data_IF_378610636274
#
_entry.id   IF_378610636274
#
_cell.length_a   1.000
_cell.length_b   1.000
_cell.length_c   1.000
_cell.angle_alpha   90.00
_cell.angle_beta   90.00
_cell.angle_gamma   90.00
#
_symmetry.space_group_name_H-M   'P 1'
#
loop_
_entity.id
_entity.type
_entity.pdbx_description
1 polymer ?
#
# COMPACT_ATOMS: atom_id res chain seq x y z
N UNK A 1 -0.18 -25.21 -51.56
CA UNK A 1 -0.31 -23.93 -50.73
C UNK A 1 -0.05 -24.72 -49.43
N UNK A 2 1.37 -24.30 -49.00
CA UNK A 2 2.02 -24.43 -48.86
C UNK A 2 1.78 -24.62 -47.05
N UNK A 3 2.12 -25.58 -46.30
CA UNK A 3 2.34 -25.93 -45.12
C UNK A 3 2.82 -25.02 -43.95
N UNK A 4 3.96 -24.76 -44.58
CA UNK A 4 4.76 -23.64 -43.63
C UNK A 4 4.31 -22.67 -43.54
N UNK A 5 3.04 -21.82 -43.89
CA UNK A 5 2.27 -20.56 -43.79
C UNK A 5 1.60 -20.85 -42.16
N UNK A 6 1.09 -21.78 -41.84
CA UNK A 6 0.63 -22.04 -40.93
C UNK A 6 1.20 -21.76 -39.75
N UNK A 7 2.48 -22.50 -39.59
CA UNK A 7 3.49 -22.40 -38.38
C UNK A 7 4.15 -20.69 -38.27
N UNK A 8 3.71 -19.69 -38.90
CA UNK A 8 4.27 -18.64 -38.85
C UNK A 8 2.94 -18.08 -38.08
N UNK A 9 2.23 -18.36 -38.16
CA UNK A 9 0.90 -17.49 -37.63
C UNK A 9 0.59 -17.59 -36.13
N UNK A 10 1.18 -18.54 -35.51
CA UNK A 10 0.64 -19.01 -33.67
C UNK A 10 2.12 -18.61 -32.96
N UNK A 11 3.18 -18.11 -33.40
CA UNK A 11 4.56 -17.54 -33.20
C UNK A 11 3.90 -16.46 -32.48
N UNK A 12 3.17 -15.30 -33.11
CA UNK A 12 2.99 -14.00 -33.31
C UNK A 12 1.85 -13.33 -32.24
N UNK A 13 1.36 -14.42 -31.67
CA UNK A 13 0.18 -14.50 -30.77
C UNK A 13 0.46 -14.42 -29.43
N UNK A 14 2.06 -15.31 -29.20
CA UNK A 14 2.49 -14.94 -27.84
C UNK A 14 3.04 -14.02 -27.34
N UNK A 15 3.65 -12.72 -28.13
CA UNK A 15 3.78 -11.43 -27.34
C UNK A 15 3.36 -10.39 -27.37
N UNK A 16 2.07 -10.39 -27.18
CA UNK A 16 0.60 -9.69 -27.25
C UNK A 16 0.52 -9.65 -25.45
N UNK A 17 0.76 -10.61 -24.62
CA UNK A 17 0.26 -10.51 -23.39
C UNK A 17 1.20 -10.41 -22.38
N UNK A 18 2.58 -9.86 -22.06
CA UNK A 18 3.03 -9.38 -20.91
C UNK A 18 2.45 -8.18 -20.76
N UNK A 19 1.19 -7.82 -20.57
CA UNK A 19 0.80 -6.61 -19.46
C UNK A 19 1.68 -6.70 -18.76
N UNK A 20 2.46 -5.58 -17.87
CA UNK A 20 3.41 -5.77 -16.99
C UNK A 20 2.40 -5.75 -15.85
N UNK A 21 1.96 -6.95 -14.86
CA UNK A 21 1.71 -7.26 -13.36
C UNK A 21 2.21 -6.14 -12.69
N UNK A 22 1.44 -4.77 -12.46
CA UNK A 22 1.77 -4.00 -11.59
C UNK A 22 1.85 -5.03 -10.15
N UNK A 23 2.82 -5.10 -9.28
CA UNK A 23 2.82 -5.96 -8.28
C UNK A 23 2.51 -4.73 -7.37
N UNK A 24 1.43 -5.29 -6.26
CA UNK A 24 0.73 -4.59 -5.46
C UNK A 24 1.84 -3.93 -4.25
N UNK A 25 2.06 -2.69 -4.18
CA UNK A 25 2.91 -1.92 -3.18
C UNK A 25 2.13 -2.60 -1.86
N UNK A 26 3.04 -3.30 -1.08
CA UNK A 26 3.06 -3.35 0.27
C UNK A 26 2.73 -2.87 1.30
N UNK A 27 1.57 -2.61 1.92
CA UNK A 27 1.61 -0.89 3.13
C UNK A 27 1.18 -1.65 4.51
N UNK A 28 1.56 -1.18 5.36
CA UNK A 28 1.33 -1.70 6.64
C UNK A 28 1.11 -0.01 7.32
N UNK A 29 -0.23 0.08 8.01
CA UNK A 29 -0.39 1.29 8.39
C UNK A 29 -1.32 0.62 10.07
N UNK A 30 -0.03 1.40 11.05
CA UNK A 30 -0.67 1.83 12.34
C UNK A 30 -1.95 2.42 12.67
N UNK A 31 -3.02 2.20 12.94
CA UNK A 31 -4.02 2.58 13.93
C UNK A 31 -4.66 2.22 15.01
N UNK A 32 -5.08 3.27 15.77
CA UNK A 32 -5.77 3.08 17.21
C UNK A 32 -7.14 2.20 16.71
N UNK A 33 -8.02 2.16 18.08
CA UNK A 33 -9.37 1.97 17.90
C UNK A 33 -10.24 3.20 17.95
N UNK A 34 -9.87 4.06 17.42
CA UNK A 34 -10.58 5.69 17.53
C UNK A 34 -11.23 5.71 16.25
N UNK A 35 -12.45 6.35 16.42
CA UNK A 35 -13.33 6.28 15.29
C UNK A 35 -12.73 7.32 14.45
N UNK A 36 -12.28 8.83 14.31
CA UNK A 36 -11.56 9.07 13.49
C UNK A 36 -11.01 8.04 11.96
N UNK A 37 -10.52 6.68 12.69
CA UNK A 37 -9.85 6.37 11.39
C UNK A 37 -10.61 5.42 10.82
N UNK A 38 -11.90 5.35 11.49
CA UNK A 38 -12.94 4.39 10.46
C UNK A 38 -12.39 4.37 8.67
N UNK A 39 -12.46 5.71 8.28
CA UNK A 39 -12.54 5.61 7.04
C UNK A 39 -11.17 4.70 6.22
N UNK A 40 -10.13 4.47 6.84
CA UNK A 40 -9.38 3.27 6.52
C UNK A 40 -9.88 2.17 6.78
N UNK A 41 -10.47 1.62 7.55
CA UNK A 41 -10.79 0.55 7.55
C UNK A 41 -12.09 -0.09 6.15
N UNK A 42 -12.85 1.44 6.02
CA UNK A 42 -14.06 1.25 5.33
C UNK A 42 -13.48 1.48 4.18
N UNK A 43 -12.39 2.28 3.83
CA UNK A 43 -11.39 1.96 2.11
C UNK A 43 -11.06 0.49 2.20
N UNK A 44 -10.34 -0.32 3.23
CA UNK A 44 -9.69 -1.26 3.02
C UNK A 44 -10.86 -2.16 2.08
N UNK A 45 -11.86 -2.69 3.17
CA UNK A 45 -13.54 -3.34 2.87
C UNK A 45 -14.16 -3.10 1.30
N UNK A 46 -13.86 -1.78 1.10
CA UNK A 46 -14.58 -1.38 -0.39
C UNK A 46 -13.06 -1.70 -1.41
N UNK A 47 -12.17 -2.42 -0.92
CA UNK A 47 -11.41 -2.84 -1.91
C UNK A 47 -10.45 -1.26 -2.42
N UNK A 48 -10.41 -0.30 -1.92
CA UNK A 48 -10.55 1.03 -2.79
C UNK A 48 -8.72 1.08 -2.73
N UNK A 49 -8.27 0.46 -1.76
CA UNK A 49 -6.64 0.08 -1.85
C UNK A 49 -6.22 -0.52 -2.74
N UNK A 50 -6.47 -1.73 -3.45
CA UNK A 50 -6.47 -2.75 -4.07
C UNK A 50 -6.50 -2.23 -5.43
N UNK A 51 -7.86 -1.69 -5.71
CA UNK A 51 -8.22 -0.83 -7.07
C UNK A 51 -6.56 -0.07 -7.24
N UNK A 52 -6.07 0.71 -6.47
CA UNK A 52 -4.56 1.48 -6.82
C UNK A 52 -3.72 0.83 -6.51
N UNK A 53 -4.02 -0.94 -6.61
CA UNK A 53 -2.59 -1.25 -6.62
C UNK A 53 -1.94 -1.39 -4.95
N UNK A 54 -2.52 -0.87 -4.31
CA UNK A 54 -1.73 -0.95 -3.11
C UNK A 54 -2.48 -2.52 -1.97
N UNK A 55 -1.73 -2.98 -1.53
CA UNK A 55 -2.01 -4.16 -0.66
C UNK A 55 -1.82 -3.41 1.00
N UNK A 56 -2.86 -2.96 1.51
CA UNK A 56 -2.49 -2.64 2.66
C UNK A 56 -2.59 -3.45 4.01
N UNK A 57 -2.34 -3.48 4.72
CA UNK A 57 -2.14 -3.99 6.36
C UNK A 57 -2.82 -2.92 7.40
N UNK A 58 -3.53 -3.08 8.00
CA UNK A 58 -4.33 -2.33 9.15
C UNK A 58 -3.58 -2.97 10.16
N UNK A 59 -3.07 -2.50 11.54
CA UNK A 59 -2.14 -2.83 12.38
C UNK A 59 -2.64 -2.21 13.34
N UNK A 60 -3.11 -2.59 14.46
CA UNK A 60 -3.41 -2.14 15.91
C UNK A 60 -2.02 -1.55 16.33
N UNK A 61 -1.78 -0.40 16.39
CA UNK A 61 -0.32 -0.25 17.50
C UNK A 61 -0.80 0.42 18.57
N UNK A 62 -0.12 0.91 19.71
CA UNK A 62 -0.53 1.91 20.75
C UNK A 62 0.26 2.81 20.02
N UNK A 63 -0.26 4.43 20.82
CA UNK A 63 0.43 5.98 20.12
C UNK A 63 1.78 5.73 20.20
N UNK A 64 2.05 5.33 21.37
CA UNK A 64 3.27 5.59 21.89
C UNK A 64 4.41 4.69 21.45
N UNK A 65 3.93 3.80 20.84
CA UNK A 65 4.94 2.59 20.29
C UNK A 65 5.11 3.03 18.65
N UNK A 66 4.02 3.94 17.94
CA UNK A 66 4.41 4.15 16.30
C UNK A 66 5.52 4.62 16.07
N UNK A 67 6.04 6.04 16.66
CA UNK A 67 7.32 6.30 15.93
C UNK A 67 8.58 5.48 15.66
N UNK A 68 8.31 4.26 16.94
CA UNK A 68 9.75 3.17 16.47
C UNK A 68 9.30 2.67 16.08
N UNK A 69 8.33 1.60 15.96
CA UNK A 69 7.61 1.10 14.14
C UNK A 69 7.87 1.28 13.44
N UNK A 70 7.60 2.57 13.15
CA UNK A 70 8.46 3.74 11.74
C UNK A 70 9.51 3.56 11.40
N UNK A 71 10.24 3.70 12.36
CA UNK A 71 11.64 3.84 12.54
C UNK A 71 12.13 2.48 12.43
N UNK A 72 12.17 1.37 12.82
CA UNK A 72 12.30 0.02 12.68
C UNK A 72 11.74 -0.42 11.24
N UNK A 73 11.37 0.20 10.70
CA UNK A 73 10.02 -0.07 9.36
C UNK A 73 9.01 -1.33 9.25
N UNK A 74 8.57 -1.58 10.65
CA UNK A 74 7.55 -2.40 10.86
C UNK A 74 6.17 -1.95 10.27
N UNK A 75 6.17 -0.67 10.39
CA UNK A 75 4.82 0.55 9.89
C UNK A 75 5.70 1.45 8.66
N UNK A 76 4.50 1.26 7.82
CA UNK A 76 5.28 2.22 6.77
C UNK A 76 4.37 3.61 6.98
N UNK A 77 3.15 3.51 7.28
CA UNK A 77 2.53 4.66 8.15
C UNK A 77 1.70 4.43 8.62
N UNK A 78 1.12 5.55 9.91
CA UNK A 78 0.49 5.25 11.15
C UNK A 78 -0.78 6.87 10.68
N UNK A 79 -1.97 6.57 11.24
CA UNK A 79 -2.87 6.95 11.68
C UNK A 79 -2.85 7.95 13.07
N UNK A 80 -2.93 9.05 12.69
CA UNK A 80 -2.42 9.92 14.33
C UNK A 80 -2.96 11.13 14.04
N UNK A 81 -3.10 11.85 14.78
CA UNK A 81 -3.79 13.55 15.71
C UNK A 81 -2.58 14.41 14.82
N UNK A 82 -2.85 15.77 14.56
CA UNK A 82 -1.82 16.21 14.12
C UNK A 82 -1.27 16.95 15.12
N UNK A 83 -1.68 17.23 16.31
CA UNK A 83 -1.05 17.64 17.55
C UNK A 83 0.14 16.29 17.87
N UNK A 84 -0.17 14.85 17.70
CA UNK A 84 0.61 14.21 18.10
C UNK A 84 1.56 13.85 16.90
N UNK A 85 1.36 14.00 15.92
CA UNK A 85 2.52 13.86 14.89
C UNK A 85 3.38 15.11 15.36
N UNK A 86 2.74 16.17 15.52
CA UNK A 86 3.73 17.74 15.69
C UNK A 86 5.22 16.91 16.87
N UNK A 87 4.72 17.02 17.49
CA UNK A 87 5.92 15.82 18.91
C UNK A 87 6.76 14.73 18.23
N UNK A 88 5.92 14.09 17.15
CA UNK A 88 7.29 13.02 16.89
C UNK A 88 8.21 13.23 16.22
N UNK A 89 7.94 14.53 14.70
CA UNK A 89 8.53 15.65 14.34
C UNK A 89 9.43 16.32 14.85
N UNK A 90 8.91 16.89 16.03
CA UNK A 90 9.86 17.39 16.85
C UNK A 90 11.06 16.56 17.37
N UNK A 91 10.72 15.57 17.48
CA UNK A 91 11.43 14.12 18.10
C UNK A 91 12.70 13.62 17.51
N UNK A 92 12.65 14.20 16.00
CA UNK A 92 13.46 13.59 14.63
C UNK A 92 12.73 12.14 14.15
N UNK A 93 11.62 12.05 14.85
CA UNK A 93 11.10 10.65 13.34
C UNK A 93 10.92 11.60 11.87
N UNK A 94 11.93 10.67 10.95
CA UNK A 94 11.32 11.05 9.63
C UNK A 94 10.41 10.41 9.22
N UNK A 95 9.16 11.83 9.02
CA UNK A 95 7.98 11.45 8.43
C UNK A 95 7.53 12.37 7.86
N UNK A 96 6.36 12.34 7.00
CA UNK A 96 5.68 13.20 6.13
C UNK A 96 4.26 12.82 6.29
N UNK A 97 3.71 14.55 6.70
CA UNK A 97 1.98 14.36 7.01
C UNK A 97 1.40 14.38 4.91
N UNK A 98 0.32 13.64 5.18
CA UNK A 98 -0.37 13.13 3.82
C UNK A 98 -1.67 13.75 4.33
N UNK A 99 -2.03 14.83 3.56
CA UNK A 99 -3.38 15.20 3.16
C UNK A 99 -4.25 15.03 2.31
#
# INVERSE_FOLDING_TARGET
MNRITVFAATLTLAAGLSAPVMAATSLTIGISGWTGFAPLTLAKQAGLFEKHGLDVTLKKVPQASRPLAIASGDLQCAATTVETWLVWNASGVTTKQIF
#
